data_IF_551883327741
#
_entry.id   IF_551883327741
#
_cell.length_a   1.000
_cell.length_b   1.000
_cell.length_c   1.000
_cell.angle_alpha   90.00
_cell.angle_beta   90.00
_cell.angle_gamma   90.00
#
_symmetry.space_group_name_H-M   'P 1'
#
loop_
_entity.id
_entity.type
_entity.pdbx_description
1 polymer ?
#
# COMPACT_ATOMS: atom_id res chain seq x y z
N UNK A 1 10.37 -5.42 42.68
CA UNK A 1 10.51 -5.58 41.43
C UNK A 1 10.89 -3.69 41.09
N UNK A 2 12.34 -3.85 41.22
CA UNK A 2 13.15 -2.42 40.31
C UNK A 2 12.73 -2.06 38.99
N UNK A 3 12.34 -1.01 38.89
CA UNK A 3 12.01 -0.99 37.27
C UNK A 3 13.50 -0.21 36.78
N UNK A 4 13.76 -0.34 35.49
CA UNK A 4 14.91 -0.52 34.93
C UNK A 4 14.84 1.40 34.82
N UNK A 5 15.32 2.34 35.28
CA UNK A 5 15.21 3.75 34.74
C UNK A 5 15.08 4.43 33.57
N UNK A 6 15.98 3.32 32.85
CA UNK A 6 15.38 3.89 31.06
C UNK A 6 14.31 3.35 30.54
N UNK A 7 13.78 2.16 30.99
CA UNK A 7 11.91 1.79 30.90
C UNK A 7 10.79 2.85 31.25
N UNK A 8 11.83 3.11 32.84
CA UNK A 8 10.62 4.02 33.45
C UNK A 8 10.52 5.78 32.47
N UNK A 9 11.60 6.25 32.42
CA UNK A 9 11.51 7.54 31.44
C UNK A 9 11.45 7.12 30.36
N UNK A 10 11.25 6.18 29.47
CA UNK A 10 10.82 6.21 28.01
C UNK A 10 9.26 5.99 28.09
N UNK A 11 8.67 5.06 29.05
CA UNK A 11 7.06 4.99 29.23
C UNK A 11 6.58 5.87 29.47
N UNK A 12 7.43 7.18 30.54
CA UNK A 12 6.96 8.29 30.91
C UNK A 12 6.96 9.57 29.47
N UNK A 13 7.93 9.35 29.09
CA UNK A 13 8.10 10.42 27.64
C UNK A 13 7.25 10.12 26.92
N UNK A 14 6.87 8.88 26.31
CA UNK A 14 5.97 8.33 25.23
C UNK A 14 4.51 9.09 25.92
N UNK A 15 3.91 8.52 27.06
CA UNK A 15 2.80 9.07 27.69
C UNK A 15 2.48 9.89 27.66
N UNK A 16 4.05 11.58 27.80
CA UNK A 16 3.86 12.36 27.78
C UNK A 16 3.36 13.55 26.55
N UNK A 17 3.74 12.69 25.14
CA UNK A 17 2.97 13.02 23.95
C UNK A 17 2.05 12.44 23.24
N UNK A 18 1.15 11.11 23.81
CA UNK A 18 0.59 9.95 23.47
C UNK A 18 -0.41 10.61 22.16
N UNK A 19 -0.82 11.73 22.64
CA UNK A 19 -1.94 12.36 21.66
C UNK A 19 -1.04 12.87 20.69
N UNK A 20 -0.26 13.27 20.64
CA UNK A 20 0.44 14.13 19.73
C UNK A 20 1.19 12.79 18.64
N UNK A 21 1.88 11.74 19.05
CA UNK A 21 2.33 11.40 18.44
C UNK A 21 1.80 10.16 17.37
N UNK A 22 1.93 9.77 16.11
CA UNK A 22 1.39 9.49 15.07
C UNK A 22 1.57 7.85 14.97
N UNK A 23 0.78 7.05 14.49
CA UNK A 23 0.66 5.86 14.49
C UNK A 23 1.49 4.57 13.81
N UNK A 24 2.97 5.60 13.42
CA UNK A 24 4.15 5.34 12.48
C UNK A 24 4.96 5.25 13.64
N UNK A 25 5.52 6.65 14.36
CA UNK A 25 6.04 7.41 15.02
C UNK A 25 6.09 6.09 16.62
N UNK A 26 4.77 5.47 16.63
CA UNK A 26 4.44 4.69 18.03
C UNK A 26 4.68 3.76 17.44
N UNK A 27 4.96 3.00 16.25
CA UNK A 27 5.75 1.65 16.18
C UNK A 27 7.38 1.80 15.56
N UNK A 28 7.87 3.53 15.80
CA UNK A 28 9.21 3.35 15.92
C UNK A 28 9.49 2.83 13.97
N UNK A 29 8.64 3.43 13.10
CA UNK A 29 8.55 3.47 11.78
C UNK A 29 8.59 4.45 11.12
N UNK A 30 9.23 4.61 10.31
CA UNK A 30 8.96 5.81 9.05
C UNK A 30 7.59 5.83 8.36
N UNK A 31 6.77 7.16 7.72
CA UNK A 31 6.02 7.12 7.77
C UNK A 31 5.69 6.59 6.38
N UNK A 32 4.89 5.76 5.94
CA UNK A 32 4.28 5.02 4.79
C UNK A 32 5.06 3.16 4.95
N UNK A 33 5.43 2.57 5.87
CA UNK A 33 6.27 1.62 6.24
C UNK A 33 5.21 0.34 5.10
N UNK A 34 5.59 -0.47 4.66
CA UNK A 34 5.17 -1.31 4.32
C UNK A 34 4.56 -2.09 5.60
N UNK A 35 3.35 -3.30 5.13
CA UNK A 35 2.60 -3.98 6.28
C UNK A 35 3.44 -4.91 7.09
N UNK A 36 4.43 -5.66 6.08
CA UNK A 36 5.35 -6.50 7.24
C UNK A 36 6.33 -6.10 8.30
N UNK A 37 6.17 -5.18 7.94
CA UNK A 37 7.54 -3.73 9.00
C UNK A 37 6.61 -3.72 10.29
N UNK A 38 5.16 -3.11 9.69
CA UNK A 38 3.94 -2.29 10.63
C UNK A 38 4.13 -3.97 12.02
N UNK A 39 4.16 -5.37 10.96
CA UNK A 39 3.35 -6.27 11.98
C UNK A 39 4.94 -6.69 12.91
N UNK A 40 5.84 -6.59 12.23
CA UNK A 40 7.39 -7.19 12.91
C UNK A 40 8.24 -5.87 14.10
N UNK A 41 7.36 -4.52 14.03
CA UNK A 41 7.55 -3.57 14.78
C UNK A 41 6.65 -3.61 15.95
N UNK A 42 5.10 -3.86 15.55
CA UNK A 42 4.13 -4.07 16.42
C UNK A 42 4.74 -5.60 17.57
N UNK A 43 5.22 -6.36 16.84
CA UNK A 43 5.13 -7.60 17.33
C UNK A 43 6.44 -7.55 18.83
N UNK A 44 7.19 -6.67 18.47
CA UNK A 44 8.75 -6.24 19.34
C UNK A 44 8.03 -5.26 20.45
N UNK A 45 7.48 -4.09 19.84
CA UNK A 45 6.86 -3.03 20.91
C UNK A 45 5.69 -3.81 21.83
N UNK A 46 5.01 -4.44 21.24
CA UNK A 46 3.88 -4.92 22.10
C UNK A 46 4.43 -5.80 23.36
N UNK A 47 5.62 -6.70 23.34
CA UNK A 47 6.17 -7.35 24.00
C UNK A 47 7.26 -6.22 25.32
N UNK A 48 7.49 -5.02 24.66
CA UNK A 48 8.24 -3.98 25.62
C UNK A 48 6.99 -3.67 26.38
N UNK A 49 5.85 -3.03 26.25
CA UNK A 49 4.91 -2.24 26.69
C UNK A 49 3.55 -3.32 27.12
N UNK A 50 3.59 -4.51 27.25
CA UNK A 50 2.67 -5.42 27.58
C UNK A 50 2.26 -5.13 29.15
N UNK A 51 1.34 -5.03 29.85
CA UNK A 51 1.01 -3.82 31.16
C UNK A 51 1.04 -5.39 31.88
N UNK A 52 1.05 -6.91 31.53
CA UNK A 52 1.19 -7.86 32.09
C UNK A 52 2.63 -7.81 32.99
N UNK A 53 3.91 -7.41 31.97
CA UNK A 53 4.90 -7.31 32.26
C UNK A 53 5.24 -6.47 33.39
N UNK A 54 4.36 -5.53 33.87
CA UNK A 54 4.40 -5.00 35.38
C UNK A 54 3.40 -5.16 36.36
N UNK A 55 2.78 -5.68 36.61
CA UNK A 55 1.84 -6.32 37.27
C UNK A 55 2.18 -5.87 38.50
N UNK A 56 3.29 -6.04 39.13
CA UNK A 56 4.03 -6.20 40.46
C UNK A 56 4.60 -4.79 40.70
N UNK A 57 4.53 -3.63 39.40
CA UNK A 57 5.03 -2.23 39.95
C UNK A 57 4.11 -1.52 41.19
N UNK A 58 4.62 -0.83 41.98
CA UNK A 58 4.19 -0.37 43.04
C UNK A 58 3.68 0.82 42.48
N UNK A 59 3.67 1.31 41.50
CA UNK A 59 3.50 2.55 40.98
C UNK A 59 2.16 2.37 39.64
N UNK A 60 1.02 2.45 40.51
CA UNK A 60 0.02 3.36 39.56
C UNK A 60 -0.21 4.29 38.49
N UNK A 61 0.88 5.37 38.74
CA UNK A 61 0.81 6.31 37.45
C UNK A 61 1.66 5.76 36.07
N UNK A 62 2.82 5.15 36.12
CA UNK A 62 3.88 4.03 35.44
C UNK A 62 2.56 2.84 35.08
N UNK A 63 1.52 2.30 35.39
CA UNK A 63 1.12 0.92 34.99
C UNK A 63 -0.15 1.78 34.19
N UNK A 64 -0.85 2.82 34.60
CA UNK A 64 -1.52 3.43 33.60
C UNK A 64 -0.99 4.02 32.35
N UNK A 65 0.12 4.22 32.58
CA UNK A 65 0.81 5.02 31.21
C UNK A 65 0.91 3.95 30.20
N UNK A 66 1.46 2.63 30.55
CA UNK A 66 2.08 1.80 30.07
C UNK A 66 0.58 1.04 29.52
N UNK A 67 -0.35 0.84 30.01
CA UNK A 67 -1.69 0.72 29.80
C UNK A 67 -2.62 1.19 28.70
N UNK A 68 -1.71 2.86 28.20
CA UNK A 68 -2.42 3.83 27.75
C UNK A 68 -2.32 3.66 26.80
N UNK A 69 -0.44 3.73 26.27
CA UNK A 69 0.92 3.36 25.50
C UNK A 69 0.43 2.33 24.76
N UNK A 70 -0.18 0.79 25.20
CA UNK A 70 -0.20 -0.18 24.88
C UNK A 70 -1.80 -0.56 23.82
N UNK A 71 -2.92 0.20 24.57
CA UNK A 71 -3.77 0.38 23.69
C UNK A 71 -4.20 1.26 22.52
N UNK A 72 -2.63 2.45 22.86
CA UNK A 72 -2.44 3.44 21.45
C UNK A 72 -1.78 2.85 20.33
N UNK A 73 -1.06 1.46 21.03
CA UNK A 73 -0.28 0.81 19.93
C UNK A 73 -1.29 -0.20 19.03
N UNK A 74 -2.28 -0.95 19.78
CA UNK A 74 -3.34 -2.02 19.45
C UNK A 74 -3.77 -0.99 18.01
N UNK A 75 -4.70 0.12 18.63
CA UNK A 75 -4.99 1.00 17.54
C UNK A 75 -4.20 1.63 16.31
N UNK A 76 -3.14 1.93 16.51
CA UNK A 76 -1.92 2.13 15.56
C UNK A 76 -1.73 0.95 14.60
N UNK A 77 -1.96 -0.64 15.19
CA UNK A 77 -1.76 -1.51 14.19
C UNK A 77 -2.73 -1.90 13.92
N UNK A 78 -4.06 -2.10 14.42
CA UNK A 78 -4.86 -2.04 13.85
C UNK A 78 -5.28 -0.97 12.28
N UNK A 79 -5.32 0.33 12.50
CA UNK A 79 -5.27 1.25 11.42
C UNK A 79 -3.72 0.70 10.27
N UNK A 80 -2.66 0.66 10.78
CA UNK A 80 -1.66 0.40 9.59
C UNK A 80 -1.66 -0.83 9.21
N UNK A 81 -2.23 -2.28 9.79
CA UNK A 81 -2.39 -3.81 8.69
C UNK A 81 -3.04 -3.64 7.79
N UNK A 82 -3.99 -3.18 8.20
CA UNK A 82 -5.34 -3.03 7.32
C UNK A 82 -5.15 -2.31 5.62
N UNK A 83 -5.06 -2.70 4.48
CA UNK A 83 -4.44 -1.77 3.62
C UNK A 83 -5.67 -0.88 3.41
N UNK A 84 -6.66 -0.67 3.14
CA UNK A 84 -7.46 0.27 3.05
C UNK A 84 -7.57 1.44 4.18
N UNK A 85 -7.66 1.24 5.48
CA UNK A 85 -7.39 1.63 6.67
C UNK A 85 -6.01 3.04 6.78
N UNK A 86 -4.81 1.87 5.92
CA UNK A 86 -3.40 2.01 5.76
C UNK A 86 -3.64 3.67 4.93
N UNK A 87 -4.17 3.36 3.56
CA UNK A 87 -3.75 4.25 2.52
C UNK A 87 -4.84 5.56 3.00
N UNK A 88 -6.11 5.45 3.77
CA UNK A 88 -6.73 5.91 4.18
C UNK A 88 -5.83 7.45 5.13
N UNK A 89 -5.60 6.37 6.23
CA UNK A 89 -4.51 7.40 7.11
C UNK A 89 -3.38 7.62 6.26
N UNK A 90 -2.45 7.01 5.81
CA UNK A 90 -1.27 7.89 4.59
C UNK A 90 -1.72 9.15 3.83
N UNK A 91 -3.07 8.59 3.15
CA UNK A 91 -3.39 10.12 2.64
C UNK A 91 -3.89 11.35 3.63
N UNK A 92 -4.13 10.73 4.86
CA UNK A 92 -4.87 11.98 5.59
C UNK A 92 -3.63 12.62 6.14
N UNK A 93 -2.37 12.14 6.20
CA UNK A 93 -1.53 12.27 7.03
C UNK A 93 -0.38 12.72 5.88
N UNK A 94 -0.65 12.55 4.94
CA UNK A 94 0.72 13.47 3.69
C UNK A 94 1.80 12.29 3.67
N UNK A 95 1.38 11.00 4.22
CA UNK A 95 2.26 10.09 3.80
C UNK A 95 2.27 9.36 2.75
N UNK A 96 3.28 10.00 1.80
CA UNK A 96 3.85 9.07 0.32
C UNK A 96 4.29 8.37 0.19
N UNK A 97 3.36 7.14 0.52
CA UNK A 97 4.09 5.45 1.05
C UNK A 97 5.35 5.71 -0.24
N UNK A 98 6.21 4.97 0.03
CA UNK A 98 7.77 4.23 -0.87
C UNK A 98 6.22 3.08 -1.81
N UNK A 99 6.48 3.52 -3.02
CA UNK A 99 5.82 2.91 -3.86
C UNK A 99 6.16 1.39 -3.92
N UNK A 100 4.99 0.83 -3.26
CA UNK A 100 4.85 -1.14 -3.12
C UNK A 100 5.54 -2.02 -4.00
N UNK A 101 7.52 -1.98 -3.78
CA UNK A 101 7.34 -3.42 -4.83
C UNK A 101 7.50 -3.88 -3.43
N UNK A 102 6.26 -5.28 -3.80
CA UNK A 102 6.34 -6.19 -2.81
C UNK A 102 7.23 -7.35 -3.23
N UNK A 103 8.25 -7.33 -1.87
CA UNK A 103 9.45 -7.88 -2.02
C UNK A 103 9.47 -8.42 -0.84
N UNK A 104 8.62 -10.00 -0.56
CA UNK A 104 8.94 -10.53 0.81
C UNK A 104 10.25 -11.06 0.95
N UNK A 105 10.79 -10.99 2.14
CA UNK A 105 12.37 -11.73 2.95
C UNK A 105 11.44 -12.52 3.46
N UNK A 106 11.74 -14.12 3.32
CA UNK A 106 13.20 -14.33 3.24
C UNK A 106 13.27 -16.22 2.81
N UNK A 107 14.19 -17.07 1.85
CA UNK A 107 15.60 -16.98 2.70
C UNK A 107 16.67 -17.28 1.41
N UNK A 108 17.93 -17.16 1.43
CA UNK A 108 19.22 -17.39 1.08
C UNK A 108 19.57 -18.48 0.03
N UNK A 109 19.78 -18.09 -0.74
CA UNK A 109 21.77 -18.20 -1.25
C UNK A 109 21.64 -18.47 -2.67
N UNK A 110 23.12 -17.33 -3.20
CA UNK A 110 23.90 -16.91 -4.38
C UNK A 110 23.43 -16.27 -5.45
N UNK A 111 24.44 -15.61 -5.63
CA UNK A 111 24.29 -13.85 -6.12
C UNK A 111 24.13 -14.46 -7.79
N UNK A 112 22.73 -13.79 -7.99
CA UNK A 112 22.37 -14.09 -9.49
C UNK A 112 21.56 -12.53 -9.33
N UNK A 113 22.22 -11.95 -10.61
CA UNK A 113 22.36 -10.37 -10.84
C UNK A 113 20.90 -10.00 -10.44
N UNK A 114 20.46 -8.25 -10.38
CA UNK A 114 19.39 -8.06 -10.07
C UNK A 114 18.22 -7.56 -11.65
N UNK A 115 19.18 -7.65 -12.29
CA UNK A 115 19.18 -7.46 -14.04
C UNK A 115 18.18 -8.81 -14.16
N UNK A 116 19.02 -10.07 -14.10
CA UNK A 116 18.33 -11.15 -14.30
C UNK A 116 17.36 -11.62 -13.70
N UNK A 117 16.56 -11.37 -12.37
CA UNK A 117 15.68 -11.89 -12.04
C UNK A 117 14.41 -10.80 -11.91
N UNK A 118 14.61 -9.43 -12.89
CA UNK A 118 13.66 -8.68 -13.34
C UNK A 118 13.31 -9.02 -14.41
N UNK A 119 13.70 -9.40 -15.62
CA UNK A 119 13.97 -9.93 -16.76
C UNK A 119 12.83 -11.23 -16.70
N UNK A 120 13.00 -12.53 -16.08
CA UNK A 120 12.92 -13.75 -15.94
C UNK A 120 10.93 -13.11 -15.11
N UNK A 121 10.85 -12.14 -14.24
CA UNK A 121 9.58 -11.84 -13.72
C UNK A 121 8.53 -10.91 -14.68
N UNK A 122 9.27 -10.29 -15.13
CA UNK A 122 8.81 -9.44 -16.13
C UNK A 122 8.15 -10.15 -17.27
N UNK A 123 9.02 -11.22 -18.12
CA UNK A 123 8.47 -12.75 -19.25
C UNK A 123 7.27 -13.03 -18.53
N UNK A 124 7.03 -13.74 -16.77
CA UNK A 124 6.25 -14.86 -16.68
C UNK A 124 4.74 -13.47 -16.56
N UNK A 125 4.83 -12.52 -15.89
CA UNK A 125 3.85 -11.95 -15.79
C UNK A 125 2.69 -11.37 -16.91
N UNK A 126 3.39 -10.70 -17.98
CA UNK A 126 2.65 -10.38 -19.01
C UNK A 126 1.68 -11.88 -20.14
N UNK A 127 1.86 -12.73 -19.42
CA UNK A 127 1.17 -14.14 -20.35
C UNK A 127 2.26 -14.19 -22.02
N UNK A 128 3.13 -13.33 -22.20
CA UNK A 128 4.22 -13.75 -23.58
C UNK A 128 2.92 -12.30 -24.33
N UNK A 129 2.06 -12.11 -24.05
CA UNK A 129 1.00 -10.64 -24.96
C UNK A 129 2.12 -9.42 -24.99
N UNK A 130 2.96 -9.32 -24.08
CA UNK A 130 3.43 -7.89 -24.93
C UNK A 130 4.99 -8.46 -24.39
N UNK A 131 5.76 -7.90 -25.19
CA UNK A 131 7.15 -8.59 -25.11
C UNK A 131 7.95 -7.15 -24.77
N UNK A 132 7.62 -5.82 -24.80
CA UNK A 132 8.23 -4.44 -24.77
C UNK A 132 8.51 -4.33 -23.19
N UNK A 133 9.31 -3.85 -22.21
CA UNK A 133 9.47 -3.31 -20.83
C UNK A 133 8.27 -2.19 -20.59
N UNK A 134 8.24 -1.62 -21.55
CA UNK A 134 7.56 -0.23 -21.47
C UNK A 134 6.02 -0.33 -21.87
N UNK A 135 5.81 -1.64 -22.66
CA UNK A 135 4.23 -1.51 -23.29
C UNK A 135 3.70 -2.81 -22.16
N UNK A 136 4.45 -3.54 -21.70
CA UNK A 136 4.15 -4.27 -20.58
C UNK A 136 3.22 -3.74 -19.66
N UNK A 137 4.56 -2.44 -18.93
CA UNK A 137 3.25 -1.22 -18.38
C UNK A 137 2.15 -1.32 -18.24
N UNK A 138 2.28 -0.60 -19.47
CA UNK A 138 0.50 0.07 -20.43
C UNK A 138 -0.28 -1.06 -20.19
N UNK A 139 0.19 -2.44 -20.73
CA UNK A 139 -0.72 -3.76 -20.43
C UNK A 139 -1.11 -3.54 -19.26
N UNK A 140 -0.56 -3.81 -18.44
CA UNK A 140 -1.42 -4.21 -16.91
C UNK A 140 -2.15 -3.31 -16.35
N UNK A 141 -1.89 -1.39 -16.50
CA UNK A 141 -2.35 -0.53 -16.51
C UNK A 141 -4.19 -0.75 -17.48
N UNK A 142 -3.96 -0.88 -18.46
CA UNK A 142 -5.22 -1.34 -19.03
C UNK A 142 -6.16 -2.33 -18.75
N UNK A 143 -5.47 -3.73 -18.56
CA UNK A 143 -6.38 -4.74 -17.22
C UNK A 143 -6.91 -4.32 -16.13
N UNK A 144 -5.79 -3.25 -15.23
CA UNK A 144 -6.47 -2.51 -13.74
C UNK A 144 -7.55 -1.87 -14.20
N UNK A 145 -7.90 -1.18 -15.54
CA UNK A 145 -8.65 -0.26 -16.11
C UNK A 145 -10.05 -1.10 -16.48
N UNK A 146 -9.91 -1.84 -17.37
CA UNK A 146 -10.70 -2.70 -17.49
C UNK A 146 -11.17 -3.46 -16.74
N UNK A 147 -11.21 -3.70 -15.28
CA UNK A 147 -11.76 -4.52 -14.57
C UNK A 147 -12.49 -3.53 -13.66
N UNK A 148 -11.99 -2.05 -13.30
CA UNK A 148 -12.68 -0.79 -12.78
C UNK A 148 -13.83 -0.46 -13.94
N UNK A 149 -13.73 -0.97 -14.47
CA UNK A 149 -14.70 -0.66 -16.54
C UNK A 149 -14.10 0.64 -16.33
N UNK A 150 -13.38 1.20 -16.30
CA UNK A 150 -12.74 2.98 -17.17
C UNK A 150 -12.28 2.86 -18.69
N UNK A 151 -13.51 2.77 -19.91
CA UNK A 151 -13.03 2.50 -20.75
C UNK A 151 -12.41 3.38 -21.53
N UNK A 152 -12.37 4.23 -20.91
CA UNK A 152 -11.02 5.53 -21.37
C UNK A 152 -10.21 5.18 -21.15
N UNK A 153 -9.26 4.92 -19.92
CA UNK A 153 -8.52 4.88 -19.16
C UNK A 153 -7.45 3.50 -20.46
N UNK A 154 -8.74 2.01 -20.33
CA UNK A 154 -8.15 1.20 -20.98
C UNK A 154 -7.67 1.65 -22.88
N UNK A 155 -8.44 2.66 -23.43
CA UNK A 155 -8.04 2.81 -24.74
C UNK A 155 -6.69 3.93 -24.85
N UNK A 156 -6.61 4.46 -23.54
CA UNK A 156 -4.92 5.20 -23.71
C UNK A 156 -3.87 4.07 -23.10
N UNK A 157 -4.30 3.53 -22.26
CA UNK A 157 -2.91 2.34 -21.57
C UNK A 157 -2.74 1.69 -22.96
N UNK A 158 -3.97 1.16 -23.68
CA UNK A 158 -3.57 0.20 -24.77
C UNK A 158 -3.11 0.92 -25.69
N UNK A 159 -3.44 2.50 -26.20
CA UNK A 159 -2.47 3.44 -27.03
C UNK A 159 -0.75 3.57 -26.89
N UNK A 160 -0.89 3.94 -25.58
CA UNK A 160 0.65 4.21 -25.13
C UNK A 160 1.51 2.55 -25.06
N UNK A 161 0.79 1.30 -24.86
CA UNK A 161 1.34 -0.10 -25.46
C UNK A 161 1.63 0.23 -26.87
N UNK A 162 1.08 0.22 -27.59
CA UNK A 162 1.22 0.21 -28.99
C UNK A 162 1.89 1.24 -29.59
N UNK A 163 2.36 2.12 -29.06
CA UNK A 163 3.80 3.52 -29.09
C UNK A 163 4.90 2.56 -28.95
N UNK A 164 5.51 1.66 -28.44
CA UNK A 164 6.39 0.66 -27.77
C UNK A 164 5.93 -0.73 -29.01
N UNK A 165 5.03 -1.01 -29.10
CA UNK A 165 5.19 -2.42 -29.71
C UNK A 165 3.29 -2.10 -30.61
N UNK A 166 4.00 -1.36 -32.12
CA UNK A 166 3.08 -0.90 -33.25
C UNK A 166 2.82 -1.97 -33.99
N UNK A 167 3.21 -2.93 -34.22
CA UNK A 167 3.42 -4.07 -35.02
C UNK A 167 2.29 -5.34 -34.31
N UNK A 168 2.14 -5.50 -32.84
CA UNK A 168 1.42 -6.48 -31.99
C UNK A 168 0.09 -6.21 -32.08
N UNK A 169 -0.50 -7.55 -32.72
CA UNK A 169 -2.33 -7.79 -33.24
C UNK A 169 -2.71 -7.61 -32.10
N UNK A 170 -2.61 -8.53 -31.15
CA UNK A 170 -3.29 -8.32 -29.96
C UNK A 170 -3.60 -7.07 -29.29
N UNK A 171 -2.35 -5.89 -29.12
CA UNK A 171 -3.07 -4.71 -28.88
C UNK A 171 -3.63 -4.21 -29.19
N UNK A 172 -4.03 -4.38 -30.42
CA UNK A 172 -4.44 -3.68 -31.98
C UNK A 172 -6.05 -4.28 -31.81
N UNK A 173 -6.51 -5.52 -31.40
CA UNK A 173 -7.76 -6.30 -31.01
C UNK A 173 -8.27 -5.53 -29.95
N UNK A 174 -7.85 -6.01 -29.17
CA UNK A 174 -8.10 -5.03 -27.52
C UNK A 174 -8.80 -3.67 -27.51
N UNK A 175 -7.61 -2.87 -28.30
CA UNK A 175 -7.87 -1.55 -28.36
C UNK A 175 -8.91 -1.16 -29.28
N UNK A 176 -9.78 -2.08 -30.27
CA UNK A 176 -10.62 -1.70 -30.78
C UNK A 176 -11.85 -2.29 -29.99
N UNK A 177 -11.92 -3.36 -29.29
CA UNK A 177 -12.69 -3.70 -28.58
C UNK A 177 -13.00 -2.46 -27.12
N UNK A 178 -11.46 -2.05 -26.82
CA UNK A 178 -12.09 -1.14 -26.01
C UNK A 178 -13.23 0.74 -26.22
N UNK A 179 -12.43 0.35 -27.43
CA UNK A 179 -13.39 1.64 -28.40
C UNK A 179 -14.73 1.75 -28.52
N UNK A 180 -15.16 0.56 -28.59
CA UNK A 180 -16.57 -0.39 -28.60
C UNK A 180 -17.31 0.67 -27.73
N UNK A 181 -16.91 -0.26 -26.57
CA UNK A 181 -17.29 -0.55 -24.91
C UNK A 181 -17.34 1.19 -25.06
N UNK A 182 -16.17 2.27 -24.70
CA UNK A 182 -16.63 3.28 -24.80
C UNK A 182 -17.26 3.99 -25.54
N UNK A 183 -17.86 3.57 -27.02
CA UNK A 183 -18.78 4.52 -27.26
C UNK A 183 -19.98 3.67 -27.21
N UNK A 184 -20.19 2.79 -26.86
CA UNK A 184 -21.18 2.12 -26.20
C UNK A 184 -21.71 3.05 -24.79
N UNK A 185 -20.60 2.94 -24.40
CA UNK A 185 -20.89 4.07 -22.59
C UNK A 185 -21.08 5.16 -23.35
N UNK A 186 -20.98 5.83 -23.84
CA UNK A 186 -21.28 7.36 -24.59
C UNK A 186 -22.75 7.05 -25.04
N UNK A 187 -22.72 6.73 -25.63
CA UNK A 187 -24.30 6.37 -26.45
C UNK A 187 -25.40 5.92 -25.35
N UNK A 188 -24.94 5.41 -23.89
CA UNK A 188 -25.82 4.89 -23.25
C UNK A 188 -25.88 6.26 -22.23
N UNK A 189 -24.81 6.70 -22.40
CA UNK A 189 -24.22 8.60 -21.68
C UNK A 189 -25.59 9.53 -22.27
N UNK A 190 -25.78 9.06 -23.31
CA UNK A 190 -26.46 10.67 -24.26
C UNK A 190 -27.76 10.53 -23.61
N UNK A 191 -27.99 11.02 -22.64
CA UNK A 191 -29.31 11.45 -22.21
C UNK A 191 -30.47 12.07 -23.46
N UNK A 192 -31.45 11.44 -23.86
CA UNK A 192 -32.73 12.02 -24.65
C UNK A 192 -33.11 13.67 -24.64
N UNK A 193 -33.08 14.05 -23.59
CA UNK A 193 -34.02 15.08 -23.26
C UNK A 193 -32.87 16.79 -22.99
N UNK A 194 -31.74 16.62 -23.60
CA UNK A 194 -31.27 17.78 -23.64
C UNK A 194 -32.11 18.98 -24.59
N UNK A 195 -33.20 19.77 -24.70
CA UNK A 195 -34.47 20.20 -24.75
C UNK A 195 -33.23 21.74 -24.73
N UNK A 196 -32.71 22.15 -26.23
CA UNK A 196 -31.93 23.46 -26.34
C UNK A 196 -33.11 24.72 -26.29
N UNK A 197 -33.18 24.96 -25.35
CA UNK A 197 -33.98 26.18 -25.13
C UNK A 197 -32.94 27.43 -25.54
N UNK A 198 -33.66 27.89 -27.01
CA UNK A 198 -33.25 28.81 -27.67
C UNK A 198 -33.17 30.45 -27.24
#
# INVERSE_FOLDING_TARGET
>A
MELDLRVRVEVEAIAAVLDEIDNYQLLRLKGGAPIPDVEKAYAAQSKMFHPDNYFGVGDAKFQRAVTSIFKKLNEAYQVLKDAELKKMYDKKMGFRGPVASAGKSSRRRRGIGKEELEAEKEVLAAGGVVSDKNAIKYWELAEIATMNKDWNGVVMNLQFALNYEKANPVLKEKLAEAKEKLAEKKEREKNPYKIKIR
#
